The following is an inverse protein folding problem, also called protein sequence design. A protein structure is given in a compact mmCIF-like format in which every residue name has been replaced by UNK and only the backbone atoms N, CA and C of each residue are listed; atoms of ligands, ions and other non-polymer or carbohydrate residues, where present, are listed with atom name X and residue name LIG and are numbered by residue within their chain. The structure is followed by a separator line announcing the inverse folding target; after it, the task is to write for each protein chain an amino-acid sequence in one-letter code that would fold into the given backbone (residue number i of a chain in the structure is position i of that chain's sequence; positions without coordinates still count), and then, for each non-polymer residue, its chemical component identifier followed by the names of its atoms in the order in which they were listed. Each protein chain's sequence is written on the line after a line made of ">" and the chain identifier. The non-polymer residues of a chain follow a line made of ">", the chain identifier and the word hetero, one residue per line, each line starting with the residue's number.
data_IF_597739718816
#
_entry.id   IF_597739718816
#
_cell.length_a   1.000
_cell.length_b   1.000
_cell.length_c   1.000
_cell.angle_alpha   90.00
_cell.angle_beta   90.00
_cell.angle_gamma   90.00
#
_symmetry.space_group_name_H-M   'P 1'
#
loop_
_entity.id
_entity.type
_entity.pdbx_description
1 polymer ?
#
# COMPACT_ATOMS: atom_id res chain seq x y z
N UNK A 1 21.05 9.20 -1.76
CA UNK A 1 20.71 7.82 -2.53
C UNK A 1 21.11 6.47 -2.61
N UNK A 2 21.26 5.81 -1.73
CA UNK A 2 21.66 4.18 -2.45
C UNK A 2 21.75 3.83 -3.04
N UNK A 3 22.95 3.27 -4.47
CA UNK A 3 23.23 3.06 -5.54
C UNK A 3 22.71 1.05 -5.44
N UNK A 4 22.16 0.13 -6.57
CA UNK A 4 22.60 -1.44 -6.53
C UNK A 4 23.79 -1.43 -6.17
N UNK A 5 24.87 -1.12 -6.14
CA UNK A 5 26.02 -1.88 -5.84
C UNK A 5 26.10 -1.53 -4.11
N UNK A 6 26.14 -0.15 -3.89
CA UNK A 6 25.95 -0.29 -2.17
C UNK A 6 25.21 -1.33 -2.04
N UNK A 7 23.76 -1.36 -1.85
CA UNK A 7 22.94 -2.65 -1.51
C UNK A 7 23.30 -3.79 -1.39
N UNK A 8 23.96 -4.31 -2.63
CA UNK A 8 24.74 -5.49 -2.77
C UNK A 8 25.84 -5.93 -2.10
N UNK A 9 26.09 -4.65 -2.10
CA UNK A 9 27.86 -4.64 -1.01
C UNK A 9 26.89 -4.78 0.53
N UNK A 10 26.27 -4.23 1.17
CA UNK A 10 25.71 -4.16 2.17
C UNK A 10 25.06 -5.74 2.44
N UNK A 11 24.01 -6.35 1.95
CA UNK A 11 23.84 -7.82 1.54
C UNK A 11 24.86 -8.30 1.83
N UNK A 12 26.20 -8.56 1.35
CA UNK A 12 26.94 -9.65 1.55
C UNK A 12 27.54 -9.13 2.83
N UNK A 13 28.03 -7.96 2.88
CA UNK A 13 28.60 -7.65 4.72
C UNK A 13 27.91 -8.22 5.93
N UNK A 14 26.29 -7.73 5.96
CA UNK A 14 25.18 -8.29 6.74
C UNK A 14 25.12 -10.08 6.71
N UNK A 15 25.69 -10.99 5.56
CA UNK A 15 25.36 -12.15 5.63
C UNK A 15 26.79 -12.66 6.21
N UNK A 16 27.84 -12.21 5.58
CA UNK A 16 28.76 -12.18 6.58
C UNK A 16 28.57 -11.86 8.50
N UNK A 17 28.31 -11.36 8.72
CA UNK A 17 27.98 -10.89 10.48
C UNK A 17 26.84 -11.08 10.66
N UNK A 18 26.25 -12.70 10.04
CA UNK A 18 24.87 -12.99 10.50
C UNK A 18 23.69 -12.37 10.88
N UNK A 19 23.59 -11.64 10.37
CA UNK A 19 22.86 -10.08 10.45
C UNK A 19 21.53 -10.50 9.38
N UNK A 20 20.37 -11.56 10.00
CA UNK A 20 19.43 -12.37 9.09
C UNK A 20 18.46 -10.56 8.89
N UNK A 21 18.17 -10.29 9.78
CA UNK A 21 16.85 -8.77 9.36
C UNK A 21 17.69 -7.80 8.61
N UNK A 22 19.45 -7.26 8.61
CA UNK A 22 19.46 -6.80 8.14
C UNK A 22 19.83 -6.88 6.48
N UNK A 23 20.18 -8.24 6.40
CA UNK A 23 19.80 -9.10 5.00
C UNK A 23 18.89 -9.14 4.31
N UNK A 24 17.30 -9.23 4.68
CA UNK A 24 16.83 -9.03 4.49
C UNK A 24 16.02 -7.33 3.98
N UNK A 25 16.39 -6.64 4.65
CA UNK A 25 15.76 -5.23 4.88
C UNK A 25 17.29 -4.80 3.64
N UNK A 26 18.15 -5.36 3.02
CA UNK A 26 18.90 -5.02 1.93
C UNK A 26 18.42 -5.61 0.96
N UNK A 27 17.78 -6.59 1.16
CA UNK A 27 17.30 -7.22 -0.35
C UNK A 27 15.87 -7.24 -0.68
N UNK A 28 15.15 -6.42 0.22
CA UNK A 28 13.81 -5.54 -0.61
C UNK A 28 14.36 -4.21 -1.07
N UNK A 29 15.43 -3.30 -0.34
CA UNK A 29 15.63 -2.32 -1.12
C UNK A 29 16.28 -2.60 -2.56
N UNK A 30 16.99 -3.96 -2.72
CA UNK A 30 18.05 -4.13 -3.79
C UNK A 30 16.88 -4.47 -4.94
N UNK A 31 15.98 -5.18 -4.69
CA UNK A 31 14.90 -5.67 -5.25
C UNK A 31 13.78 -4.33 -6.14
N UNK A 32 13.26 -3.63 -5.40
CA UNK A 32 13.26 -2.15 -5.82
C UNK A 32 14.11 -1.88 -6.60
N UNK A 33 15.24 -1.57 -6.48
CA UNK A 33 16.00 -0.78 -7.11
C UNK A 33 16.40 -1.51 -8.54
N UNK A 34 16.37 -2.78 -8.52
CA UNK A 34 16.32 -3.75 -9.47
C UNK A 34 15.00 -3.53 -10.44
N UNK A 35 14.48 -3.40 -9.48
CA UNK A 35 12.80 -2.94 -10.67
C UNK A 35 12.49 -1.84 -11.08
N UNK A 36 13.04 -0.73 -10.78
CA UNK A 36 13.23 0.59 -11.00
C UNK A 36 14.16 0.99 -12.33
N UNK A 37 15.27 0.02 -12.59
CA UNK A 37 16.52 -0.46 -13.42
C UNK A 37 15.69 -1.11 -14.79
N UNK A 38 14.56 -1.85 -14.86
CA UNK A 38 13.84 -2.63 -15.98
C UNK A 38 13.33 -1.47 -16.95
N UNK A 39 13.41 -1.56 -18.01
CA UNK A 39 13.42 -0.07 -18.90
C UNK A 39 11.53 -0.49 -18.88
N UNK A 40 10.96 1.02 -19.14
CA UNK A 40 9.24 0.84 -19.27
C UNK A 40 8.27 0.41 -20.16
N UNK A 41 9.54 0.23 -21.20
CA UNK A 41 8.87 -0.71 -22.24
C UNK A 41 8.88 -2.27 -22.07
N UNK A 42 9.79 -2.73 -21.11
CA UNK A 42 9.66 -4.16 -20.65
C UNK A 42 8.51 -4.42 -19.16
N UNK A 43 7.24 -4.38 -19.85
CA UNK A 43 6.10 -4.18 -18.73
C UNK A 43 6.00 -4.65 -17.64
N UNK A 44 6.05 -6.13 -18.47
CA UNK A 44 5.51 -7.01 -17.50
C UNK A 44 6.29 -7.67 -16.53
N UNK A 45 7.83 -7.84 -17.26
CA UNK A 45 9.48 -8.00 -15.91
C UNK A 45 8.88 -7.04 -14.94
N UNK A 46 8.85 -5.70 -15.72
CA UNK A 46 9.18 -4.47 -14.33
C UNK A 46 7.88 -4.72 -13.49
N UNK A 47 6.47 -4.87 -13.80
CA UNK A 47 5.49 -5.16 -12.91
C UNK A 47 5.69 -6.61 -12.03
N UNK A 48 6.34 -7.90 -12.96
CA UNK A 48 6.45 -8.94 -11.34
C UNK A 48 7.78 -8.43 -10.61
N UNK A 49 8.50 -7.48 -11.27
CA UNK A 49 9.96 -7.24 -10.24
C UNK A 49 9.74 -6.48 -9.29
N UNK A 50 8.67 -5.30 -9.22
CA UNK A 50 7.81 -4.54 -8.49
C UNK A 50 6.78 -5.40 -7.29
N UNK A 51 6.49 -6.47 -7.78
CA UNK A 51 5.38 -7.44 -6.77
C UNK A 51 6.26 -8.07 -6.26
N UNK A 52 7.58 -8.57 -6.58
CA UNK A 52 8.44 -9.17 -5.60
C UNK A 52 9.32 -8.47 -4.27
N UNK A 53 9.34 -6.86 -4.68
CA UNK A 53 9.94 -6.20 -4.18
C UNK A 53 8.73 -5.22 -2.91
N UNK A 54 7.36 -5.46 -3.61
CA UNK A 54 6.37 -5.18 -2.37
C UNK A 54 6.38 -6.45 -1.18
N UNK A 55 6.79 -7.59 -2.15
CA UNK A 55 6.43 -8.66 -0.74
C UNK A 55 7.65 -8.86 0.31
N UNK A 56 8.94 -8.26 -0.27
CA UNK A 56 9.77 -8.66 0.53
C UNK A 56 10.01 -7.19 1.35
N UNK A 57 9.40 -6.23 1.33
CA UNK A 57 9.07 -5.39 2.21
C UNK A 57 7.96 -5.33 3.34
N UNK A 58 6.95 -5.91 2.84
CA UNK A 58 5.98 -6.22 3.84
C UNK A 58 6.02 -7.17 4.37
N UNK A 59 7.61 -8.68 4.35
CA UNK A 59 8.01 -9.29 4.98
C UNK A 59 8.55 -8.95 6.52
N UNK A 60 9.73 -7.74 5.55
CA UNK A 60 10.38 -6.88 6.84
C UNK A 60 9.52 -5.75 7.57
N UNK A 61 8.08 -5.75 7.10
CA UNK A 61 7.60 -5.01 8.65
C UNK A 61 6.89 -5.73 9.13
N UNK A 62 6.25 -7.10 9.12
CA UNK A 62 5.77 -7.96 9.63
C UNK A 62 6.36 -8.65 10.31
N UNK A 63 7.79 -8.66 10.29
CA UNK A 63 8.93 -9.04 10.96
C UNK A 63 9.71 -7.91 12.10
N UNK A 64 9.35 -6.62 11.83
CA UNK A 64 9.26 -5.77 12.83
C UNK A 64 8.90 -6.16 14.35
N UNK A 65 10.07 -5.91 15.51
CA UNK A 65 9.94 -5.77 16.33
C UNK A 65 8.35 -4.57 17.15
N UNK A 66 7.65 -4.98 18.12
CA UNK A 66 6.84 -3.71 18.60
C UNK A 66 7.05 -2.56 18.70
N UNK A 67 8.76 -2.23 19.34
CA UNK A 67 8.98 -0.83 19.61
C UNK A 67 9.80 -0.13 18.37
N UNK A 68 9.62 -0.81 17.44
CA UNK A 68 10.02 -0.50 15.73
C UNK A 68 9.20 -0.01 14.81
N UNK A 69 8.37 0.88 15.78
CA UNK A 69 7.11 1.38 14.91
C UNK A 69 7.39 2.11 13.85
N UNK A 70 8.15 3.26 13.39
CA UNK A 70 8.79 4.12 12.71
C UNK A 70 9.67 2.84 11.39
N UNK A 71 10.39 2.32 11.70
CA UNK A 71 10.78 1.59 10.49
C UNK A 71 9.92 0.72 9.93
N UNK A 72 8.88 0.16 10.60
CA UNK A 72 7.30 -0.65 10.43
C UNK A 72 6.42 0.16 9.40
N UNK A 73 6.07 1.16 10.03
CA UNK A 73 4.94 1.89 8.70
C UNK A 73 6.23 2.48 7.63
N UNK A 74 7.35 2.24 7.69
CA UNK A 74 8.34 2.81 6.59
C UNK A 74 8.59 1.63 5.59
N UNK A 75 8.56 0.31 6.01
CA UNK A 75 8.69 -0.92 5.27
C UNK A 75 7.07 -0.91 4.86
N UNK A 76 5.71 -0.82 5.56
CA UNK A 76 4.82 -1.16 4.54
C UNK A 76 4.07 0.35 3.41
N UNK A 77 4.63 1.60 4.04
CA UNK A 77 4.57 2.20 2.59
C UNK A 77 5.74 2.15 1.63
N UNK A 78 6.81 1.43 1.86
CA UNK A 78 7.68 1.10 0.57
C UNK A 78 6.96 0.05 -0.33
N UNK A 79 6.60 -0.87 0.68
CA UNK A 79 5.64 -1.91 -0.01
C UNK A 79 4.34 -1.93 -0.46
N UNK A 80 3.47 -0.80 -0.03
CA UNK A 80 2.69 -0.35 -0.59
C UNK A 80 2.80 0.63 -2.15
N UNK A 81 3.80 1.58 -1.97
CA UNK A 81 4.31 1.91 -3.40
C UNK A 81 4.71 1.13 -4.38
N UNK A 82 5.75 -0.33 -3.93
CA UNK A 82 5.94 -1.30 -4.85
C UNK A 82 4.87 -1.91 -5.71
N UNK A 83 3.84 -2.14 -4.71
CA UNK A 83 2.60 -2.77 -4.85
C UNK A 83 1.98 -2.20 -6.10
N UNK A 84 1.56 -0.47 -5.84
CA UNK A 84 1.14 0.40 -6.94
C UNK A 84 1.85 0.20 -8.41
N UNK A 85 2.82 -0.03 -8.04
CA UNK A 85 4.02 0.01 -9.17
C UNK A 85 3.58 -1.33 -10.05
N UNK A 86 3.71 -2.74 -9.14
CA UNK A 86 3.15 -4.07 -9.46
C UNK A 86 1.73 -4.31 -9.76
N UNK A 87 0.77 -3.45 -9.93
CA UNK A 87 -0.56 -3.28 -10.24
C UNK A 87 -1.76 -4.19 -9.07
N UNK A 88 -1.17 -4.68 -8.16
CA UNK A 88 -1.32 -5.51 -6.82
C UNK A 88 -2.11 -4.18 -6.20
N UNK A 89 -3.39 -3.49 -6.82
CA UNK A 89 -4.05 -2.50 -5.58
C UNK A 89 -4.73 -2.67 -4.67
N UNK A 90 -5.27 -3.88 -4.21
CA UNK A 90 -5.69 -4.56 -3.15
C UNK A 90 -4.71 -4.27 -1.97
N UNK A 91 -3.26 -5.49 -2.13
CA UNK A 91 -2.09 -5.27 -1.48
C UNK A 91 -1.89 -4.15 -1.07
N UNK A 92 -1.65 -2.88 -1.96
CA UNK A 92 -1.28 -1.65 -1.91
C UNK A 92 -2.03 -1.13 -0.89
N UNK A 93 -3.48 -0.97 -1.26
CA UNK A 93 -3.92 -0.43 0.08
C UNK A 93 -3.97 -0.60 1.08
N UNK A 94 -3.96 -2.37 1.86
CA UNK A 94 -3.95 -3.02 2.89
C UNK A 94 -2.69 -2.23 3.27
N UNK A 95 -1.08 -1.98 2.51
CA UNK A 95 -0.10 -1.64 3.01
C UNK A 95 -0.24 -0.57 3.36
N UNK A 96 -0.66 0.35 2.58
CA UNK A 96 -0.92 1.98 3.00
C UNK A 96 -2.06 1.89 4.30
N UNK A 97 -3.26 1.60 4.75
CA UNK A 97 -3.80 1.35 5.92
C UNK A 97 -2.66 0.59 6.86
N UNK A 98 -1.82 -0.15 6.69
CA UNK A 98 -0.90 -0.26 7.68
C UNK A 98 0.30 0.61 7.82
N UNK A 99 0.65 1.52 7.20
CA UNK A 99 1.43 2.71 7.05
C UNK A 99 1.03 3.54 7.80
N UNK A 100 -0.48 3.58 8.27
CA UNK A 100 -1.21 4.81 8.40
C UNK A 100 -1.61 6.14 7.37
N UNK A 101 -1.37 5.90 6.23
CA UNK A 101 -1.72 6.75 4.85
C UNK A 101 -2.78 6.29 4.49
N UNK A 102 -3.71 6.41 5.25
CA UNK A 102 -5.65 5.98 4.77
C UNK A 102 -5.99 6.76 3.47
N UNK A 103 -5.82 7.95 3.56
CA UNK A 103 -5.76 8.99 2.14
C UNK A 103 -5.02 8.00 0.64
N UNK A 104 -3.92 7.90 1.30
CA UNK A 104 -3.77 7.15 -0.10
C UNK A 104 -4.37 5.74 -0.46
N UNK A 105 -4.25 4.61 0.51
CA UNK A 105 -5.13 3.86 0.94
C UNK A 105 -6.56 3.93 -0.42
N UNK A 106 -7.30 4.69 0.69
CA UNK A 106 -8.73 5.17 0.18
C UNK A 106 -8.33 5.47 -1.38
N UNK A 107 -7.75 6.27 -2.05
CA UNK A 107 -7.45 6.42 -3.74
C UNK A 107 -7.28 4.99 -4.02
N UNK A 108 -6.05 4.39 -3.77
CA UNK A 108 -5.38 3.31 -4.48
C UNK A 108 -6.78 1.89 -4.59
N UNK A 109 -7.49 1.46 -3.26
CA UNK A 109 -9.11 0.92 -3.30
C UNK A 109 -9.62 1.50 -4.62
N UNK A 110 -9.83 2.65 -4.22
CA UNK A 110 -10.91 3.20 -5.31
C UNK A 110 -10.41 2.82 -7.60
N UNK A 111 -8.69 3.44 -7.39
CA UNK A 111 -8.19 2.89 -8.65
C UNK A 111 -8.30 1.27 -9.09
N UNK A 112 -7.80 0.59 -7.94
CA UNK A 112 -8.57 -0.72 -8.06
C UNK A 112 -9.59 -1.29 -8.47
N UNK A 113 -11.04 -0.62 -7.70
CA UNK A 113 -12.21 -1.08 -8.28
C UNK A 113 -12.65 -1.77 -6.66
N UNK A 114 -12.03 -1.65 -5.51
CA UNK A 114 -11.86 -2.12 -4.28
C UNK A 114 -12.99 -1.30 -3.77
N UNK A 115 -14.38 -0.74 -3.48
CA UNK A 115 -15.21 0.15 -3.36
C UNK A 115 -15.50 -0.16 -1.96
N UNK A 116 -15.49 -1.69 -1.53
CA UNK A 116 -16.35 -1.87 0.24
C UNK A 116 -14.50 -1.55 1.38
N UNK A 117 -13.61 -1.71 1.02
CA UNK A 117 -12.29 -1.59 1.42
C UNK A 117 -12.16 -0.10 1.76
N UNK A 118 -12.47 0.29 0.28
CA UNK A 118 -12.36 1.88 0.26
C UNK A 118 -13.07 2.30 1.24
N UNK A 119 -14.77 2.37 1.38
CA UNK A 119 -15.59 3.08 2.03
C UNK A 119 -15.16 2.61 4.17
N UNK A 120 -15.37 1.08 3.95
CA UNK A 120 -14.30 0.61 5.67
C UNK A 120 -13.31 1.72 5.71
N UNK A 121 -11.89 1.88 5.42
CA UNK A 121 -11.18 2.72 5.68
C UNK A 121 -11.89 4.15 5.60
N UNK A 122 -12.39 5.06 4.94
CA UNK A 122 -13.50 6.09 5.23
C UNK A 122 -14.04 5.98 6.16
N UNK A 123 -14.87 5.21 6.57
CA UNK A 123 -15.38 4.87 8.03
C UNK A 123 -14.48 4.94 9.22
N UNK A 124 -13.45 3.78 9.16
CA UNK A 124 -12.83 3.79 10.30
C UNK A 124 -11.57 4.89 10.94
N UNK A 125 -11.74 5.80 9.71
CA UNK A 125 -10.24 6.68 10.00
C UNK A 125 -10.87 7.91 8.98
N UNK A 126 -12.41 7.97 9.49
CA UNK A 126 -12.78 9.57 9.65
C UNK A 126 -12.40 10.79 9.86
N UNK A 127 -11.75 11.09 11.02
CA UNK A 127 -10.40 11.95 11.41
C UNK A 127 -9.80 12.26 10.72
N UNK A 128 -8.86 11.07 10.09
CA UNK A 128 -7.40 11.39 9.24
C UNK A 128 -7.72 11.52 8.16
N UNK A 129 -8.67 11.68 7.20
CA UNK A 129 -8.61 12.08 6.04
C UNK A 129 -9.06 13.29 5.75
N UNK A 130 -9.13 13.82 4.82
CA UNK A 130 -9.27 15.21 4.61
C UNK A 130 -11.12 14.99 4.29
N UNK A 131 -11.70 16.26 4.84
CA UNK A 131 -13.06 15.94 4.29
C UNK A 131 -13.70 15.83 3.17
N UNK A 132 -13.19 16.77 1.92
CA UNK A 132 -13.32 17.44 0.34
C UNK A 132 -13.05 15.47 0.06
N UNK A 133 -11.97 15.02 -0.03
CA UNK A 133 -11.73 13.71 -0.57
C UNK A 133 -12.80 12.76 0.05
N UNK A 134 -13.22 12.74 1.66
CA UNK A 134 -14.21 11.68 1.94
C UNK A 134 -15.45 11.78 0.71
N UNK A 135 -15.59 12.98 0.67
CA UNK A 135 -17.25 13.50 0.10
C UNK A 135 -17.04 13.06 -1.43
N UNK A 136 -15.80 13.37 -1.95
CA UNK A 136 -15.58 12.77 -3.33
C UNK A 136 -15.58 11.18 -3.76
N UNK A 137 -15.17 10.88 -2.45
CA UNK A 137 -14.91 9.08 -2.82
C UNK A 137 -16.29 8.54 -2.30
N UNK A 138 -16.98 9.03 -1.24
CA UNK A 138 -17.97 8.45 -0.82
C UNK A 138 -19.15 8.56 -1.65
N UNK A 139 -19.20 9.66 -2.53
CA UNK A 139 -19.91 10.29 -3.89
C UNK A 139 -19.84 8.76 -4.87
N UNK A 140 -18.27 8.85 -5.17
CA UNK A 140 -17.86 7.61 -6.02
C UNK A 140 -18.79 6.35 -5.72
N UNK A 141 -18.10 6.01 -4.85
CA UNK A 141 -18.98 4.93 -3.67
C UNK A 141 -20.82 4.52 -4.11
N UNK A 142 -21.32 5.49 -3.64
CA UNK A 142 -22.72 5.41 -4.23
C UNK A 142 -23.24 5.34 -4.96
N UNK A 143 -22.06 5.85 -6.23
CA UNK A 143 -22.99 5.70 -7.84
C UNK A 143 -22.28 4.46 -8.24
N UNK A 144 -21.30 3.41 -7.87
CA UNK A 144 -20.77 2.60 -7.93
C UNK A 144 -21.90 1.24 -7.40
N UNK A 145 -22.25 1.39 -6.52
CA UNK A 145 -23.25 0.94 -5.56
C UNK A 145 -25.03 0.71 -6.05
N UNK A 146 -25.00 1.91 -6.53
CA UNK A 146 -26.26 2.06 -7.53
C UNK A 146 -26.29 1.48 -8.47
N UNK A 147 -25.31 1.25 -9.31
CA UNK A 147 -25.18 0.79 -10.43
C UNK A 147 -25.33 -0.57 -10.48
N UNK A 148 -24.32 -1.28 -9.35
CA UNK A 148 -24.62 -2.72 -9.70
C UNK A 148 -25.38 -3.72 -8.28
N UNK A 149 -26.75 -2.50 -7.92
CA UNK A 149 -27.84 -3.02 -7.51
C UNK A 149 -27.33 -3.49 -5.67
N UNK A 150 -26.31 -3.08 -5.33
CA UNK A 150 -25.80 -2.86 -4.05
C UNK A 150 -26.63 -1.94 -2.76
N UNK A 151 -26.68 -2.41 -1.67
CA UNK A 151 -27.92 -1.54 -1.04
C UNK A 151 -26.48 -0.36 -0.31
N UNK A 152 -27.28 1.09 -0.16
CA UNK A 152 -25.83 1.87 0.29
C UNK A 152 -25.61 1.27 1.63
N UNK A 153 -24.43 1.19 2.29
CA UNK A 153 -23.88 1.24 3.50
C UNK A 153 -24.97 2.23 5.31
N UNK A 154 -24.96 1.28 6.15
CA UNK A 154 -25.70 1.44 7.12
C UNK A 154 -25.62 3.00 7.84
N UNK A 155 -24.69 3.92 7.40
CA UNK A 155 -24.52 5.50 7.53
C UNK A 155 -25.32 6.00 6.44
N UNK A 156 -25.53 5.70 5.28
CA UNK A 156 -26.14 6.51 4.07
C UNK A 156 -27.45 6.23 4.32
N UNK A 157 -28.05 5.05 5.19
CA UNK A 157 -29.56 5.01 5.56
C UNK A 157 -29.68 5.82 6.60
N UNK A 158 -28.94 6.69 6.91
CA UNK A 158 -29.45 7.71 8.25
C UNK A 158 -29.52 8.60 7.57
N UNK A 159 -28.32 9.11 6.53
CA UNK A 159 -27.96 10.09 6.40
C UNK A 159 -29.82 10.90 5.12
N UNK A 160 -30.19 9.55 4.55
CA UNK A 160 -31.46 9.52 4.14
C UNK A 160 -32.73 10.22 4.79
N UNK A 161 -32.59 9.30 6.09
CA UNK A 161 -33.62 9.38 7.02
C UNK A 161 -34.02 10.89 7.70
N UNK A 162 -32.17 11.59 7.79
CA UNK A 162 -32.02 12.88 8.22
C UNK A 162 -33.09 14.24 7.57
N UNK A 163 -32.61 13.71 5.79
CA UNK A 163 -33.37 15.00 4.84
C UNK A 163 -34.55 14.76 4.85
N UNK A 164 -34.91 14.22 5.17
CA UNK A 164 -36.90 14.13 5.11
C UNK A 164 -37.41 14.49 6.63
#
# INVERSE_FOLDING_TARGET
>A
MFTNKQYAQALVAFQRAGRDREVAISHAFLLRENARAIPDDQVKDRVGAFCEAGEAFSTCAKASQPHQTRERLAYYANAAECFVQGRMLEEAGGCFVHAKQYSKAARVYREGGHFDEMVEVLEEHRNEIEASLQTQLRKIAQMHYFKVGKPPTTEDKVAEIVCH
#
